data_IF_300184354752
#
_entry.id   IF_300184354752
#
_cell.length_a   1.000
_cell.length_b   1.000
_cell.length_c   1.000
_cell.angle_alpha   90.00
_cell.angle_beta   90.00
_cell.angle_gamma   90.00
#
_symmetry.space_group_name_H-M   'P 1'
#
loop_
_entity.id
_entity.type
_entity.pdbx_description
1 polymer ?
#
# COMPACT_ATOMS: atom_id res chain seq x y z
N UNK A 1 -8.70 25.44 3.01
CA UNK A 1 -8.53 26.43 3.93
C UNK A 1 -7.62 27.29 4.01
N UNK A 2 -6.55 27.14 3.72
CA UNK A 2 -5.38 28.19 3.96
C UNK A 2 -4.32 28.32 3.45
N UNK A 3 -4.53 28.39 2.21
CA UNK A 3 -3.48 28.54 0.88
C UNK A 3 -2.53 29.49 1.03
N UNK A 4 -2.57 30.62 1.52
CA UNK A 4 -2.00 31.56 2.00
C UNK A 4 -0.82 31.21 3.29
N UNK A 5 -0.92 29.90 3.87
CA UNK A 5 -0.27 29.20 4.68
C UNK A 5 0.42 28.00 4.48
N UNK A 6 0.33 27.84 2.98
CA UNK A 6 1.01 26.74 2.54
C UNK A 6 2.57 27.09 1.71
N UNK A 7 3.71 27.11 1.92
CA UNK A 7 4.63 27.51 1.40
C UNK A 7 4.78 26.06 0.41
N UNK A 8 5.28 24.94 0.73
CA UNK A 8 5.29 24.25 -0.16
C UNK A 8 4.41 22.81 0.69
N UNK A 9 3.86 21.61 -0.36
CA UNK A 9 3.04 20.79 0.10
C UNK A 9 3.16 19.79 -0.80
N UNK A 10 3.53 19.10 -0.57
CA UNK A 10 3.36 16.95 -1.25
C UNK A 10 2.41 16.52 -0.99
N UNK A 11 1.14 16.19 -1.67
CA UNK A 11 0.94 14.99 -1.38
C UNK A 11 1.42 13.75 -1.83
N UNK A 12 1.20 12.81 -1.09
CA UNK A 12 1.38 11.20 -1.75
C UNK A 12 0.27 10.54 -1.44
N UNK A 13 0.68 9.29 -2.47
CA UNK A 13 -1.26 8.85 -2.77
C UNK A 13 -2.24 9.37 -2.58
N UNK A 14 -2.01 10.18 -3.73
CA UNK A 14 -3.74 11.08 -3.92
C UNK A 14 -4.69 10.25 -4.59
N UNK A 15 -5.64 10.52 -3.99
CA UNK A 15 -7.40 10.14 -3.26
C UNK A 15 -8.31 10.75 -4.41
N UNK A 16 -9.05 10.36 -5.51
CA UNK A 16 -10.03 11.43 -6.00
C UNK A 16 -10.86 11.99 -5.06
N UNK A 17 -10.75 13.54 -5.37
CA UNK A 17 -11.76 13.59 -4.13
C UNK A 17 -12.99 13.20 -3.73
N UNK A 18 -13.68 13.72 -5.39
CA UNK A 18 -14.81 13.26 -6.00
C UNK A 18 -15.48 12.39 -5.91
N UNK A 19 -14.95 11.31 -5.86
CA UNK A 19 -15.18 10.17 -5.93
C UNK A 19 -15.21 9.52 -3.97
N UNK A 20 -14.33 9.65 -3.40
CA UNK A 20 -14.28 9.65 -2.23
C UNK A 20 -15.80 10.86 -1.67
N UNK A 21 -15.60 12.08 -1.89
CA UNK A 21 -16.73 13.24 -0.97
C UNK A 21 -18.16 12.66 -1.21
N UNK A 22 -18.24 11.52 -2.40
CA UNK A 22 -19.50 10.71 -2.76
C UNK A 22 -19.78 9.75 -2.53
N UNK A 23 -18.88 9.49 -1.71
CA UNK A 23 -18.71 7.70 -0.47
C UNK A 23 -18.67 7.08 -1.81
N UNK A 24 -18.25 7.05 -3.27
CA UNK A 24 -18.22 5.79 -3.77
C UNK A 24 -16.70 4.84 -3.94
N UNK A 25 -15.70 5.73 -3.46
CA UNK A 25 -14.42 4.78 -3.65
C UNK A 25 -14.50 3.53 -4.70
N UNK A 26 -15.04 4.05 -5.62
CA UNK A 26 -15.28 3.29 -7.04
C UNK A 26 -14.28 3.35 -8.06
N UNK A 27 -13.13 3.98 -8.19
CA UNK A 27 -12.40 4.41 -9.08
C UNK A 27 -11.09 4.03 -8.09
N UNK A 28 -10.62 3.75 -6.65
CA UNK A 28 -10.02 3.34 -6.12
C UNK A 28 -9.09 2.38 -6.34
N UNK A 29 -10.20 0.89 -7.05
CA UNK A 29 -9.44 -0.25 -6.92
C UNK A 29 -9.00 -0.54 -8.71
N UNK A 30 -8.92 0.06 -9.44
CA UNK A 30 -8.56 -0.05 -11.16
C UNK A 30 -7.54 -0.28 -11.45
N UNK A 31 -6.39 -0.08 -10.69
CA UNK A 31 -4.56 -1.31 -10.44
C UNK A 31 -4.60 -2.31 -9.79
N UNK A 32 -5.65 -2.27 -8.62
CA UNK A 32 -5.11 -3.77 -7.57
C UNK A 32 -5.06 -4.98 -8.72
N UNK A 33 -5.83 -5.30 -9.54
CA UNK A 33 -5.42 -6.63 -10.40
C UNK A 33 -3.84 -6.57 -10.97
N UNK A 34 -3.83 -5.14 -11.47
CA UNK A 34 -2.23 -4.82 -12.13
C UNK A 34 -1.18 -5.36 -10.88
N UNK A 35 -1.40 -5.22 -9.80
CA UNK A 35 -0.47 -5.56 -8.69
C UNK A 35 0.06 -7.05 -8.40
N UNK A 36 -1.48 -7.47 -8.33
CA UNK A 36 -1.49 -9.06 -8.19
C UNK A 36 -0.38 -9.43 -9.54
N UNK A 37 -0.96 -9.45 -10.69
CA UNK A 37 -0.70 -9.40 -11.67
C UNK A 37 1.06 -9.34 -11.87
N UNK A 38 1.86 -8.31 -11.37
CA UNK A 38 2.74 -8.21 -11.33
C UNK A 38 3.39 -8.73 -9.96
N UNK A 39 3.55 -9.22 -9.19
CA UNK A 39 3.49 -10.38 -8.31
C UNK A 39 3.18 -12.02 -9.16
N UNK A 40 2.89 -12.22 -9.76
CA UNK A 40 2.58 -13.44 -10.83
C UNK A 40 4.09 -13.03 -11.88
N UNK A 41 4.28 -12.33 -11.85
CA UNK A 41 5.42 -11.58 -13.01
C UNK A 41 6.56 -12.03 -12.69
N UNK A 42 6.96 -10.75 -10.99
CA UNK A 42 8.02 -11.08 -10.41
C UNK A 42 8.36 -12.21 -9.89
N UNK A 43 7.14 -12.94 -9.18
CA UNK A 43 7.88 -14.43 -8.45
C UNK A 43 8.10 -15.52 -9.81
N UNK A 44 7.85 -15.47 -10.68
CA UNK A 44 7.93 -16.12 -12.08
C UNK A 44 9.57 -15.85 -12.50
N UNK A 45 9.90 -14.61 -12.83
CA UNK A 45 11.07 -14.26 -13.30
C UNK A 45 11.78 -14.32 -12.36
N UNK A 46 11.61 -14.29 -10.75
CA UNK A 46 12.89 -14.03 -10.05
C UNK A 46 13.72 -15.75 -9.76
N UNK A 47 12.40 -17.29 -9.78
CA UNK A 47 13.01 -17.88 -10.26
C UNK A 47 12.70 -18.62 -9.14
N UNK A 48 13.04 -20.36 -9.02
CA UNK A 48 12.96 -20.60 -8.02
C UNK A 48 13.40 -21.02 -6.68
N UNK A 49 14.68 -20.29 -6.42
CA UNK A 49 15.84 -19.73 -5.99
C UNK A 49 15.34 -18.40 -4.90
N UNK A 50 14.58 -17.57 -5.88
CA UNK A 50 14.23 -15.97 -4.83
C UNK A 50 12.95 -16.30 -4.04
N UNK A 51 11.67 -16.94 -5.53
CA UNK A 51 10.41 -16.69 -5.04
C UNK A 51 9.89 -18.24 -4.67
N UNK A 52 9.56 -18.32 -3.18
CA UNK A 52 9.12 -19.71 -2.41
C UNK A 52 7.99 -20.58 -3.22
N UNK A 53 6.97 -19.43 -4.01
CA UNK A 53 5.62 -19.59 -4.71
C UNK A 53 5.92 -19.48 -5.90
N UNK A 54 7.38 -20.29 -6.27
CA UNK A 54 7.82 -19.69 -8.16
C UNK A 54 6.71 -21.02 -8.96
N UNK A 55 6.48 -20.31 -10.24
CA UNK A 55 5.96 -21.24 -11.56
C UNK A 55 6.72 -20.83 -12.53
N UNK A 56 6.74 -21.82 -13.83
CA UNK A 56 7.95 -21.03 -14.80
C UNK A 56 6.76 -20.19 -15.14
N UNK A 57 5.93 -19.72 -15.39
CA UNK A 57 5.10 -18.90 -15.79
C UNK A 57 4.48 -18.08 -15.15
N UNK A 58 3.89 -16.91 -15.36
CA UNK A 58 2.81 -16.28 -14.49
C UNK A 58 1.95 -16.59 -14.20
N UNK A 59 1.19 -17.45 -15.12
CA UNK A 59 -0.43 -17.87 -15.35
C UNK A 59 -0.29 -19.19 -14.49
N UNK A 60 0.69 -19.96 -14.67
CA UNK A 60 1.00 -21.05 -13.80
C UNK A 60 0.76 -20.76 -11.72
N UNK A 61 1.54 -19.25 -12.03
CA UNK A 61 1.45 -19.05 -10.35
C UNK A 61 0.21 -18.38 -9.98
N UNK A 62 -0.65 -18.02 -11.05
CA UNK A 62 -2.02 -17.54 -10.90
C UNK A 62 -2.96 -18.66 -10.90
N UNK A 63 -2.79 -19.63 -11.12
CA UNK A 63 -3.49 -20.82 -11.46
C UNK A 63 -3.38 -21.37 -10.42
N UNK A 64 -1.91 -21.87 -9.22
CA UNK A 64 -1.63 -22.12 -8.24
C UNK A 64 -2.37 -21.59 -6.87
N UNK A 65 -2.65 -19.94 -7.30
CA UNK A 65 -3.31 -19.11 -6.26
C UNK A 65 -4.83 -20.01 -6.46
N UNK A 66 -5.09 -19.44 -7.80
CA UNK A 66 -6.69 -19.80 -7.93
C UNK A 66 -7.25 -21.36 -7.23
N UNK A 67 -5.94 -22.38 -7.18
CA UNK A 67 -6.37 -23.64 -7.17
C UNK A 67 -6.39 -23.50 -5.28
N UNK A 68 -5.66 -22.67 -4.52
CA UNK A 68 -5.49 -22.86 -3.06
C UNK A 68 -7.01 -22.17 -2.72
N UNK A 69 -7.61 -20.96 -3.42
CA UNK A 69 -8.64 -20.25 -3.38
C UNK A 69 -9.90 -21.16 -3.25
N UNK A 70 -9.76 -21.70 -4.37
CA UNK A 70 -10.85 -22.66 -4.21
C UNK A 70 -11.09 -24.36 -2.92
N UNK A 71 -9.64 -24.39 -2.74
CA UNK A 71 -9.29 -25.14 -1.89
C UNK A 71 -9.68 -24.71 0.09
N UNK A 72 -9.46 -23.63 -0.05
CA UNK A 72 -10.11 -22.32 1.26
C UNK A 72 -11.50 -22.34 0.91
N UNK A 73 -12.19 -22.54 0.27
CA UNK A 73 -13.64 -21.86 -0.44
C UNK A 73 -14.34 -23.48 0.78
N UNK A 74 -14.02 -24.28 0.22
CA UNK A 74 -14.47 -26.11 0.64
C UNK A 74 -14.13 -26.23 2.20
N UNK A 75 -12.88 -25.98 2.45
CA UNK A 75 -12.27 -26.33 3.60
C UNK A 75 -11.20 -25.11 4.38
N UNK A 76 -12.16 -24.13 4.77
CA UNK A 76 -11.24 -23.47 5.76
C UNK A 76 -9.99 -24.25 6.70
N UNK A 77 -9.21 -23.23 7.19
CA UNK A 77 -8.12 -24.14 7.90
C UNK A 77 -8.03 -22.98 9.31
N UNK A 78 -8.51 -23.86 10.48
CA UNK A 78 -8.54 -22.98 11.54
C UNK A 78 -6.81 -23.56 11.97
N UNK A 79 -6.35 -21.64 12.30
CA UNK A 79 -4.90 -21.81 12.61
C UNK A 79 -5.04 -21.13 14.35
N UNK A 80 -4.20 -21.55 15.41
CA UNK A 80 -3.98 -20.90 16.10
C UNK A 80 -2.42 -20.58 15.94
N UNK A 81 -2.15 -19.40 16.65
CA UNK A 81 -0.94 -19.03 16.90
C UNK A 81 -0.56 -18.50 18.01
N UNK A 82 0.42 -18.27 18.97
CA UNK A 82 0.75 -17.70 20.19
C UNK A 82 0.03 -16.81 20.73
N UNK A 83 -0.63 -15.79 19.66
CA UNK A 83 -1.12 -14.20 19.97
C UNK A 83 -2.84 -14.53 19.69
N UNK A 84 -3.01 -15.05 18.40
CA UNK A 84 -4.07 -15.61 17.83
C UNK A 84 -5.01 -16.18 17.51
N UNK A 85 -6.31 -16.94 17.56
CA UNK A 85 -6.53 -18.16 16.67
C UNK A 85 -8.14 -17.70 15.92
N UNK A 86 -8.40 -18.47 14.78
CA UNK A 86 -9.15 -18.20 13.65
C UNK A 86 -9.35 -19.06 12.74
N UNK A 87 -9.66 -18.43 11.13
CA UNK A 87 -9.98 -19.23 10.23
C UNK A 87 -9.10 -18.56 9.20
N UNK A 88 -8.46 -19.17 8.62
CA UNK A 88 -7.58 -19.09 7.34
C UNK A 88 -8.74 -19.62 6.05
N UNK A 89 -9.42 -18.58 5.64
CA UNK A 89 -10.48 -19.09 4.70
C UNK A 89 -10.08 -17.84 3.51
N UNK A 90 -11.16 -18.29 2.41
CA UNK A 90 -11.64 -17.51 0.99
C UNK A 90 -10.94 -16.07 1.47
N UNK A 91 -12.14 -15.40 2.27
CA UNK A 91 -11.79 -14.06 2.60
C UNK A 91 -10.58 -13.34 2.94
N UNK A 92 -10.14 -14.31 4.17
CA UNK A 92 -9.03 -13.92 4.91
C UNK A 92 -7.65 -14.04 4.03
N UNK A 93 -7.74 -14.47 2.85
CA UNK A 93 -6.37 -14.99 2.29
C UNK A 93 -6.50 -14.00 1.03
N UNK A 94 -7.62 -13.46 0.88
CA UNK A 94 -7.93 -12.58 -0.24
C UNK A 94 -7.65 -11.09 0.25
N UNK A 95 -7.97 -10.84 1.63
CA UNK A 95 -8.14 -9.69 2.74
C UNK A 95 -6.00 -9.70 3.10
N UNK A 96 -5.71 -10.60 2.94
CA UNK A 96 -3.87 -10.72 2.93
C UNK A 96 -3.31 -10.35 2.25
N UNK A 97 -3.69 -10.94 0.69
CA UNK A 97 -3.12 -10.71 -0.37
C UNK A 97 -3.49 -9.51 -0.58
N UNK A 98 -4.49 -8.66 -0.71
CA UNK A 98 -4.95 -7.30 -0.66
C UNK A 98 -3.94 -6.36 0.38
N UNK A 99 -3.47 -6.54 1.60
CA UNK A 99 -3.18 -5.92 2.39
C UNK A 99 -1.73 -6.24 1.60
N UNK A 100 -0.97 -7.31 1.09
CA UNK A 100 0.27 -7.35 0.78
C UNK A 100 0.68 -6.61 -0.40
N UNK A 101 -0.31 -6.29 -1.66
CA UNK A 101 -0.37 -5.35 -2.76
C UNK A 101 0.26 -3.73 -2.57
N UNK A 102 0.13 -3.67 -0.92
CA UNK A 102 0.12 -2.11 -0.50
C UNK A 102 1.63 -1.96 -0.37
N UNK A 103 2.63 -2.97 -0.02
CA UNK A 103 3.67 -3.14 0.19
C UNK A 103 4.52 -4.01 -0.45
N UNK A 104 4.59 -4.31 -1.62
CA UNK A 104 5.23 -5.49 -2.27
C UNK A 104 6.61 -5.62 -2.32
N UNK A 105 7.52 -4.60 -2.35
CA UNK A 105 9.27 -4.89 -1.56
C UNK A 105 9.08 -5.70 0.14
N UNK A 106 7.70 -5.22 0.58
CA UNK A 106 8.33 -6.03 2.14
C UNK A 106 7.61 -7.08 2.40
N UNK A 107 6.58 -7.44 1.18
CA UNK A 107 5.75 -8.65 1.70
C UNK A 107 5.84 -9.62 1.01
N UNK A 108 5.93 -9.15 -0.41
CA UNK A 108 5.80 -10.21 -1.54
C UNK A 108 7.09 -11.65 -1.21
N UNK A 109 7.98 -11.47 -0.77
CA UNK A 109 9.00 -12.44 -0.42
C UNK A 109 8.01 -13.62 0.76
N UNK A 110 7.64 -12.92 1.59
CA UNK A 110 7.12 -13.34 2.64
C UNK A 110 5.52 -13.92 2.50
N UNK A 111 4.83 -13.65 1.53
CA UNK A 111 3.47 -14.04 1.01
C UNK A 111 3.72 -15.17 -0.32
N UNK A 112 5.15 -14.97 -1.28
CA UNK A 112 5.33 -16.17 -0.99
C UNK A 112 5.50 -17.13 -0.51
N UNK A 113 6.33 -17.39 0.33
CA UNK A 113 7.07 -18.31 1.62
C UNK A 113 5.20 -19.07 1.86
N UNK A 114 4.69 -17.86 2.66
CA UNK A 114 2.93 -18.32 2.98
C UNK A 114 2.05 -19.08 2.08
N UNK A 115 2.28 -18.81 0.56
CA UNK A 115 1.20 -19.85 -0.25
C UNK A 115 2.28 -20.62 -0.64
N UNK A 116 3.30 -20.80 -0.38
CA UNK A 116 4.68 -21.80 -0.65
C UNK A 116 4.13 -23.02 0.54
N UNK A 117 3.69 -22.97 1.40
CA UNK A 117 3.83 -23.84 2.74
C UNK A 117 2.23 -23.93 2.88
N UNK A 118 1.19 -23.28 2.41
CA UNK A 118 -0.16 -23.48 2.37
C UNK A 118 -0.15 -24.50 1.30
N UNK A 119 0.02 -24.59 0.15
CA UNK A 119 -0.13 -25.28 -1.18
C UNK A 119 1.03 -26.77 -0.94
N UNK A 120 1.68 -26.68 -0.29
CA UNK A 120 2.84 -27.91 0.50
C UNK A 120 2.32 -28.86 1.24
N UNK A 121 2.12 -27.96 2.59
CA UNK A 121 1.77 -28.99 3.70
C UNK A 121 0.80 -28.52 4.10
N UNK A 122 -0.33 -27.72 3.88
CA UNK A 122 -1.61 -27.13 4.13
C UNK A 122 -1.02 -26.41 5.61
N UNK A 123 -0.28 -25.60 5.46
CA UNK A 123 0.20 -24.95 6.53
C UNK A 123 -0.11 -23.50 6.18
N UNK A 124 -0.86 -22.98 6.55
CA UNK A 124 -1.45 -21.25 6.30
C UNK A 124 -0.87 -20.50 7.60
N UNK A 125 -0.30 -21.19 8.17
CA UNK A 125 0.13 -19.93 9.64
C UNK A 125 0.56 -18.84 9.15
N UNK A 126 2.12 -19.06 8.07
CA UNK A 126 2.58 -17.30 7.74
C UNK A 126 1.33 -16.23 7.22
N UNK A 127 0.67 -16.91 6.52
CA UNK A 127 -0.49 -16.37 5.61
C UNK A 127 -1.13 -15.36 7.07
N UNK A 128 -1.84 -16.48 8.09
CA UNK A 128 -2.94 -15.88 8.63
C UNK A 128 -1.93 -14.92 9.72
N UNK A 129 -0.99 -14.83 10.44
CA UNK A 129 -0.13 -13.90 10.61
C UNK A 129 0.34 -12.87 10.08
N UNK A 130 0.63 -12.87 8.81
CA UNK A 130 0.26 -11.66 8.19
C UNK A 130 -0.65 -10.39 8.72
N UNK A 131 -1.55 -10.61 8.87
CA UNK A 131 -3.17 -10.09 9.56
C UNK A 131 -3.09 -10.08 10.81
N UNK A 132 -2.22 -10.61 11.64
CA UNK A 132 -2.47 -10.38 12.99
C UNK A 132 -2.18 -8.52 13.68
N UNK A 133 -2.74 -8.25 14.23
CA UNK A 133 -2.94 -7.20 14.94
C UNK A 133 -2.15 -7.04 16.44
N UNK A 134 -1.53 -6.80 16.60
CA UNK A 134 -0.62 -6.75 18.34
C UNK A 134 -2.20 -6.74 19.10
N UNK A 135 -1.86 -7.06 19.95
CA UNK A 135 -2.85 -6.73 21.39
C UNK A 135 -2.73 -5.28 21.83
N UNK A 136 -3.42 -4.30 21.78
CA UNK A 136 -3.50 -3.02 22.43
C UNK A 136 -3.11 -3.30 23.57
N UNK A 137 -1.68 -3.14 24.26
CA UNK A 137 -1.25 -2.65 25.90
C UNK A 137 -1.88 -1.44 26.16
N UNK A 138 -3.21 -1.63 27.06
CA UNK A 138 -3.72 -0.17 27.84
C UNK A 138 -2.08 -0.43 28.71
N UNK A 139 -1.69 0.76 29.09
CA UNK A 139 -0.41 1.48 29.86
C UNK A 139 -1.41 1.20 30.94
N UNK A 140 -2.38 1.02 31.65
CA UNK A 140 -3.30 1.58 32.45
C UNK A 140 -3.07 0.55 33.78
N UNK A 141 -1.58 0.72 34.16
CA UNK A 141 -1.56 -0.17 35.35
C UNK A 141 -1.94 -1.82 36.23
N UNK A 142 -2.63 -2.24 34.97
CA UNK A 142 -2.82 -3.77 35.07
C UNK A 142 -2.83 -4.88 34.78
N UNK A 143 -2.28 -6.22 35.16
CA UNK A 143 -2.05 -7.39 33.95
C UNK A 143 -2.45 -7.48 32.70
N UNK A 144 -1.97 -6.90 31.91
CA UNK A 144 -2.90 -7.16 31.00
C UNK A 144 -3.82 -7.94 30.31
N UNK A 145 -4.81 -7.64 30.14
CA UNK A 145 -6.05 -8.95 30.04
C UNK A 145 -5.94 -9.56 28.28
N UNK A 146 -5.27 -11.14 28.83
CA UNK A 146 -5.15 -11.61 28.26
C UNK A 146 -6.13 -11.99 26.77
N UNK A 147 -7.15 -11.65 27.60
CA UNK A 147 -8.49 -11.54 26.00
C UNK A 147 -8.63 -9.98 25.53
N UNK A 148 -8.23 -8.89 25.84
CA UNK A 148 -8.07 -7.97 24.93
C UNK A 148 -7.88 -7.96 23.81
N UNK A 149 -8.84 -9.10 22.74
CA UNK A 149 -8.48 -9.33 21.30
C UNK A 149 -9.03 -7.70 20.63
N UNK A 150 -9.08 -6.41 21.40
CA UNK A 150 -9.58 -4.88 20.73
C UNK A 150 -8.58 -4.13 20.00
N UNK A 151 -8.35 -4.37 18.57
CA UNK A 151 -7.77 -3.18 18.25
C UNK A 151 -9.00 -1.93 17.92
N UNK A 152 -8.80 -0.72 18.96
CA UNK A 152 -8.93 0.67 18.97
C UNK A 152 -9.50 1.17 17.56
N UNK A 153 -8.40 0.61 16.73
CA UNK A 153 -8.08 1.32 14.99
C UNK A 153 -9.11 1.33 14.72
N UNK A 154 -9.98 0.76 14.74
CA UNK A 154 -11.32 0.87 13.51
C UNK A 154 -12.49 1.46 13.84
N UNK A 155 -12.53 2.31 15.05
CA UNK A 155 -13.63 3.26 15.10
C UNK A 155 -13.15 4.64 15.07
N UNK A 156 -11.78 5.26 14.67
CA UNK A 156 -11.56 6.45 14.18
C UNK A 156 -12.23 6.05 12.39
N UNK A 157 -11.31 5.54 11.74
CA UNK A 157 -11.72 5.51 10.38
C UNK A 157 -13.14 5.53 10.26
N UNK A 158 -14.18 4.83 10.50
CA UNK A 158 -15.47 4.42 10.23
C UNK A 158 -15.75 6.27 10.78
N UNK A 159 -15.57 6.69 11.85
CA UNK A 159 -16.03 8.16 11.87
C UNK A 159 -16.00 9.23 10.97
N UNK A 160 -14.45 9.22 10.52
CA UNK A 160 -13.89 10.12 9.56
C UNK A 160 -14.67 9.58 8.68
N UNK A 161 -14.44 8.70 7.36
CA UNK A 161 -14.93 8.40 6.14
C UNK A 161 -16.63 8.73 5.95
N UNK A 162 -17.04 8.37 7.38
CA UNK A 162 -18.42 8.55 7.15
C UNK A 162 -18.86 9.64 7.24
N UNK A 163 -18.12 10.38 8.18
CA UNK A 163 -18.52 12.28 8.37
C UNK A 163 -17.78 13.03 7.31
N UNK A 164 -16.90 12.55 6.35
CA UNK A 164 -16.35 13.68 5.48
C UNK A 164 -17.21 13.41 4.72
N UNK A 165 -17.72 12.57 3.57
CA UNK A 165 -18.73 12.23 2.29
C UNK A 165 -20.02 12.58 2.38
N UNK A 166 -20.81 12.38 1.58
CA UNK A 166 -22.11 12.34 1.45
C UNK A 166 -22.99 10.71 2.29
N UNK A 167 -23.95 11.49 2.58
CA UNK A 167 -24.61 10.50 3.74
C UNK A 167 -25.41 9.38 2.39
N UNK A 168 -24.89 7.93 3.46
CA UNK A 168 -25.21 6.56 2.73
C UNK A 168 -25.93 6.07 3.30
N UNK A 169 -27.51 5.57 2.71
CA UNK A 169 -28.56 4.94 3.08
C UNK A 169 -28.11 3.54 3.54
N UNK A 170 -29.28 3.49 5.09
CA UNK A 170 -29.01 2.57 5.78
C UNK A 170 -29.65 0.85 5.44
N UNK A 171 -30.39 1.18 3.81
CA UNK A 171 -31.48 0.22 3.84
C UNK A 171 -30.33 -0.93 3.20
N UNK A 172 -31.11 -1.98 2.49
CA UNK A 172 -30.20 -3.58 2.20
C UNK A 172 -29.81 -2.98 0.23
N UNK A 173 -31.12 -3.08 0.01
CA UNK A 173 -31.11 -2.30 -1.40
C UNK A 173 -30.15 -1.52 -1.99
N UNK A 174 -29.35 -0.39 -1.28
CA UNK A 174 -28.84 0.45 -1.44
C UNK A 174 -27.26 -0.21 -1.55
N UNK A 175 -27.33 -0.71 -0.19
CA UNK A 175 -26.02 -1.72 -0.33
C UNK A 175 -25.81 -2.79 -1.27
N UNK A 176 -26.49 -3.63 -1.46
CA UNK A 176 -26.22 -4.87 -2.63
C UNK A 176 -26.16 -3.89 -4.09
N UNK A 177 -27.10 -2.64 -4.18
CA UNK A 177 -26.91 -2.00 -5.60
C UNK A 177 -25.38 -1.48 -5.82
N UNK A 178 -24.82 -0.94 -4.71
CA UNK A 178 -23.49 -0.42 -4.87
C UNK A 178 -22.43 -1.48 -4.75
N UNK A 179 -22.92 -2.52 -3.97
CA UNK A 179 -21.75 -3.96 -4.13
C UNK A 179 -21.67 -4.44 -6.09
N UNK A 180 -22.74 -4.47 -6.06
CA UNK A 180 -22.74 -5.07 -7.71
C UNK A 180 -22.42 -3.82 -8.61
N UNK A 181 -22.54 -2.82 -8.41
CA UNK A 181 -21.57 -1.93 -9.32
C UNK A 181 -20.22 -1.89 -9.04
N UNK A 182 -19.76 -2.16 -7.81
CA UNK A 182 -18.68 -2.21 -7.67
C UNK A 182 -18.03 -3.64 -8.08
N UNK A 183 -18.15 -4.48 -8.18
CA UNK A 183 -17.38 -5.57 -8.72
C UNK A 183 -17.66 -5.70 -10.06
N UNK A 184 -18.41 -4.66 -10.92
CA UNK A 184 -18.19 -4.66 -12.10
C UNK A 184 -17.29 -4.05 -12.79
N UNK A 185 -16.54 -2.89 -11.82
CA UNK A 185 -15.14 -2.10 -11.96
C UNK A 185 -13.79 -3.15 -11.61
N UNK A 186 -14.44 -3.47 -10.49
CA UNK A 186 -13.13 -4.73 -9.52
C UNK A 186 -13.47 -5.95 -9.05
N UNK A 187 -12.82 -6.87 -9.31
CA UNK A 187 -13.10 -8.37 -8.05
C UNK A 187 -12.42 -7.84 -6.68
N UNK A 188 -12.10 -7.12 -6.75
CA UNK A 188 -11.11 -6.50 -5.24
C UNK A 188 -12.27 -5.93 -4.56
N UNK A 189 -13.58 -5.24 -5.05
CA UNK A 189 -14.54 -4.93 -4.45
C UNK A 189 -15.34 -5.31 -3.38
N UNK A 190 -15.15 -6.65 -3.47
CA UNK A 190 -15.38 -7.97 -2.14
C UNK A 190 -14.34 -7.32 -1.03
N UNK A 191 -13.10 -7.10 -0.81
CA UNK A 191 -12.38 -6.83 0.14
C UNK A 191 -12.43 -5.16 0.63
N UNK A 192 -13.18 -4.51 -0.19
CA UNK A 192 -12.77 -2.53 -0.14
C UNK A 192 -14.27 -2.03 0.49
N UNK A 193 -15.39 -3.11 -0.26
CA UNK A 193 -16.78 -2.53 0.33
C UNK A 193 -17.36 -2.44 1.51
N UNK A 194 -16.37 -2.94 2.32
CA UNK A 194 -16.68 -2.60 3.98
C UNK A 194 -16.29 -1.56 4.24
N UNK A 195 -15.90 -0.71 3.57
CA UNK A 195 -15.21 1.32 4.00
C UNK A 195 -16.83 1.87 3.82
N UNK A 196 -17.31 1.42 2.75
CA UNK A 196 -18.94 2.01 2.67
C UNK A 196 -19.87 1.36 3.67
N UNK A 197 -19.98 0.01 3.65
CA UNK A 197 -20.89 -0.60 4.29
C UNK A 197 -20.61 -0.39 5.51
N UNK A 198 -19.81 -0.22 6.43
CA UNK A 198 -19.47 -0.04 7.76
C UNK A 198 -20.11 2.13 8.22
N UNK A 199 -20.52 2.51 7.36
CA UNK A 199 -20.84 3.89 7.23
C UNK A 199 -22.73 3.45 7.23
N UNK A 200 -23.33 2.39 6.47
CA UNK A 200 -25.19 2.33 6.15
C UNK A 200 -25.51 2.48 7.77
N UNK A 201 -25.97 3.26 7.55
CA UNK A 201 -27.23 3.87 8.80
C UNK A 201 -26.33 5.04 9.97
N UNK A 202 -24.90 5.37 9.26
CA UNK A 202 -24.67 6.35 10.41
C UNK A 202 -25.24 7.62 10.14
N UNK A 203 -25.40 7.74 11.48
CA UNK A 203 -26.16 9.06 12.05
C UNK A 203 -24.92 10.42 11.72
N UNK A 204 -25.30 11.33 10.41
CA UNK A 204 -24.51 12.36 10.45
C UNK A 204 -24.03 13.16 11.62
N UNK A 205 -23.21 13.67 12.15
CA UNK A 205 -23.53 15.08 13.27
C UNK A 205 -23.36 15.81 12.13
N UNK A 206 -24.45 16.78 12.12
CA UNK A 206 -24.43 18.38 11.39
C UNK A 206 -23.21 18.93 11.66
N UNK A 207 -21.76 19.31 11.44
CA UNK A 207 -21.86 20.68 11.24
C UNK A 207 -20.17 21.09 10.81
N UNK A 208 -19.95 20.80 9.35
CA UNK A 208 -18.62 21.46 8.97
C UNK A 208 -18.07 20.65 7.58
N UNK A 209 -18.93 20.41 6.78
CA UNK A 209 -18.39 19.99 5.32
C UNK A 209 -18.21 21.42 4.65
N UNK A 210 -16.07 21.15 4.74
CA UNK A 210 -15.50 22.11 3.76
C UNK A 210 -15.49 21.24 2.61
N UNK A 211 -17.01 21.25 1.92
CA UNK A 211 -17.18 21.19 0.43
C UNK A 211 -16.58 22.42 -0.44
N UNK A 212 -14.85 22.15 -0.20
CA UNK A 212 -13.90 23.24 -1.21
C UNK A 212 -14.13 23.20 -2.67
N UNK A 213 -14.57 24.70 -3.10
CA UNK A 213 -15.00 25.26 -3.92
C UNK A 213 -13.34 25.47 -4.40
N UNK A 214 -13.40 24.73 -5.86
CA UNK A 214 -11.72 24.28 -6.31
C UNK A 214 -11.11 26.04 -6.42
N UNK A 215 -10.34 26.15 -5.84
CA UNK A 215 -9.33 27.68 -5.80
C UNK A 215 -8.12 27.74 -6.42
N UNK A 216 -7.64 27.80 -7.17
CA UNK A 216 -6.37 28.35 -7.45
C UNK A 216 -5.19 28.79 -6.25
N UNK A 217 -4.87 27.68 -6.42
CA UNK A 217 -3.42 27.46 -5.36
C UNK A 217 -2.14 26.98 -6.20
N UNK A 218 -1.07 27.02 -6.27
CA UNK A 218 -0.09 26.38 -6.65
C UNK A 218 0.19 25.04 -5.50
N UNK A 219 0.41 24.00 -5.61
CA UNK A 219 0.38 22.79 -4.60
C UNK A 219 1.38 21.48 -5.55
N UNK A 220 1.97 21.03 -4.74
CA UNK A 220 2.85 20.04 -5.56
C UNK A 220 1.98 18.51 -5.20
N UNK A 221 1.98 17.96 -6.33
CA UNK A 221 0.91 16.74 -5.83
C UNK A 221 1.85 15.51 -6.04
N UNK A 222 2.83 14.75 -5.01
CA UNK A 222 3.03 13.99 -5.29
C UNK A 222 2.36 12.41 -6.29
N UNK A 223 2.02 12.28 -6.78
CA UNK A 223 0.72 10.63 -7.14
C UNK A 223 1.58 10.15 -8.59
N UNK A 224 1.81 9.28 -8.07
CA UNK A 224 2.64 7.97 -9.17
C UNK A 224 2.69 8.24 -10.47
N UNK A 225 2.60 9.25 -11.90
CA UNK A 225 2.17 9.08 -12.69
C UNK A 225 3.59 8.90 -14.70
N UNK A 226 2.93 8.28 -15.28
CA UNK A 226 3.81 7.43 -16.69
C UNK A 226 3.13 7.00 -17.30
N UNK A 227 3.87 6.98 -18.71
CA UNK A 227 4.03 6.44 -19.84
C UNK A 227 5.49 6.05 -19.78
N UNK A 228 5.90 4.83 -20.53
CA UNK A 228 5.51 3.66 -21.53
C UNK A 228 6.66 2.46 -21.98
N UNK A 229 6.08 1.55 -21.99
CA UNK A 229 6.60 -0.07 -22.37
C UNK A 229 8.47 -0.44 -22.33
N UNK A 230 8.48 -1.80 -22.98
CA UNK A 230 7.98 -2.96 -23.52
C UNK A 230 8.14 -4.53 -22.48
N UNK A 231 7.69 -4.36 -21.64
CA UNK A 231 7.18 -6.10 -21.32
C UNK A 231 6.24 -5.57 -19.94
N UNK A 232 4.86 -5.34 -19.91
CA UNK A 232 4.24 -5.28 -18.77
C UNK A 232 4.30 -3.89 -18.03
N UNK A 233 4.38 -2.62 -18.88
CA UNK A 233 4.33 -1.32 -18.35
C UNK A 233 3.14 -1.23 -17.47
N UNK A 234 2.86 -0.78 -16.06
CA UNK A 234 2.05 -0.46 -15.58
C UNK A 234 2.20 -0.10 -14.23
N UNK A 235 3.45 1.35 -13.78
CA UNK A 235 2.84 1.86 -12.42
C UNK A 235 1.21 1.34 -11.86
N UNK A 236 1.16 0.67 -10.79
CA UNK A 236 -0.07 0.82 -10.34
C UNK A 236 -0.26 0.70 -8.14
N UNK A 237 -0.65 1.49 -8.10
CA UNK A 237 -1.31 1.79 -6.42
C UNK A 237 -2.58 1.04 -6.74
N UNK A 238 -2.49 0.10 -5.45
CA UNK A 238 -3.77 -0.91 -5.37
C UNK A 238 -5.29 -0.16 -4.77
N UNK A 239 -4.76 1.01 -4.68
CA UNK A 239 -6.54 1.58 -3.61
C UNK A 239 -5.87 3.10 -4.44
N UNK A 240 -5.09 4.29 -4.64
CA UNK A 240 -4.62 5.72 -5.03
C UNK A 240 -3.87 5.46 -6.68
N UNK A 241 -5.50 4.79 -7.67
CA UNK A 241 -4.38 4.69 -8.68
C UNK A 241 -4.37 6.16 -9.58
N UNK A 242 -3.58 5.86 -10.78
CA UNK A 242 -2.72 6.89 -11.11
C UNK A 242 -4.25 8.10 -11.74
N UNK A 243 -4.80 7.39 -12.44
CA UNK A 243 -5.41 8.31 -12.99
C UNK A 243 -6.40 9.31 -12.12
N UNK A 244 -6.34 8.91 -10.42
CA UNK A 244 -6.52 9.90 -9.50
C UNK A 244 -5.36 11.23 -9.41
N UNK A 245 -4.41 10.84 -9.37
CA UNK A 245 -3.33 11.92 -9.91
C UNK A 245 -3.48 12.94 -10.48
N UNK A 246 -3.61 12.43 -12.30
CA UNK A 246 -3.93 13.23 -13.15
C UNK A 246 -4.98 13.87 -13.36
N UNK A 247 -6.04 13.33 -12.56
CA UNK A 247 -7.15 13.96 -12.47
C UNK A 247 -7.42 15.35 -11.42
N UNK A 248 -6.54 14.94 -10.33
CA UNK A 248 -6.84 16.11 -9.42
C UNK A 248 -5.50 16.82 -9.50
N UNK A 249 -4.47 16.45 -9.96
CA UNK A 249 -3.52 18.01 -10.49
C UNK A 249 -4.42 18.77 -11.70
N UNK A 250 -4.86 18.67 -12.06
CA UNK A 250 -5.78 19.64 -13.33
C UNK A 250 -7.02 20.93 -12.44
N UNK A 251 -6.74 19.92 -10.92
CA UNK A 251 -7.61 21.02 -10.16
C UNK A 251 -6.57 22.06 -9.38
N UNK A 252 -5.19 22.15 -9.67
CA UNK A 252 -4.10 23.03 -9.03
C UNK A 252 -3.09 23.27 -9.70
N UNK A 253 -3.88 24.56 -10.32
CA UNK A 253 -2.24 24.98 -11.79
C UNK A 253 -0.96 25.27 -10.93
N UNK A 254 -0.06 24.66 -12.07
CA UNK A 254 1.10 24.79 -11.37
C UNK A 254 2.01 24.00 -10.48
N UNK A 255 0.91 22.25 -10.58
CA UNK A 255 0.78 21.60 -10.12
C UNK A 255 1.63 20.82 -10.90
N UNK A 256 3.05 19.62 -10.44
CA UNK A 256 3.39 18.80 -11.61
C UNK A 256 3.71 17.31 -10.55
N UNK A 257 2.96 16.40 -11.58
CA UNK A 257 3.09 14.72 -10.86
C UNK A 257 3.96 14.84 -11.49
N UNK A 258 4.46 13.50 -10.69
CA UNK A 258 5.93 12.57 -10.41
C UNK A 258 5.50 11.99 -9.93
N UNK A 259 6.24 10.64 -11.20
CA UNK A 259 5.59 8.83 -10.92
C UNK A 259 6.91 8.40 -10.45
N UNK A 260 7.05 7.50 -9.78
CA UNK A 260 7.68 6.23 -9.13
C UNK A 260 7.26 5.23 -10.19
N UNK A 261 8.18 4.24 -10.50
CA UNK A 261 7.81 3.21 -11.74
C UNK A 261 7.69 1.98 -10.86
N UNK A 262 6.58 2.17 -9.97
CA UNK A 262 6.63 0.89 -9.09
C UNK A 262 5.04 0.64 -8.86
N UNK A 263 4.92 -0.40 -8.30
CA UNK A 263 4.02 -1.12 -7.66
C UNK A 263 3.63 -0.97 -6.34
N UNK A 264 2.55 -0.73 -5.39
CA UNK A 264 2.46 -0.63 -4.10
C UNK A 264 2.15 0.73 -3.93
N UNK A 265 1.53 0.89 -3.04
CA UNK A 265 0.89 2.01 -2.05
C UNK A 265 1.46 3.55 -1.78
N UNK A 266 1.52 4.54 -2.41
CA UNK A 266 2.33 5.59 -2.07
C UNK A 266 3.91 5.37 -2.52
N UNK A 267 4.66 6.77 -2.70
CA UNK A 267 6.17 6.37 -3.08
C UNK A 267 6.90 5.58 -2.27
N UNK A 268 6.98 5.49 -0.75
CA UNK A 268 7.54 4.81 0.13
C UNK A 268 7.24 3.06 0.17
N UNK A 269 6.20 2.92 -0.65
CA UNK A 269 6.37 0.82 -1.34
C UNK A 269 7.05 0.62 -1.68
N UNK A 270 8.12 1.15 -2.47
CA UNK A 270 9.29 1.14 -3.19
C UNK A 270 10.73 1.80 -3.34
N UNK A 271 11.65 1.45 -2.87
CA UNK A 271 12.87 2.66 -2.74
C UNK A 271 13.25 3.09 -4.08
N UNK A 272 13.49 4.67 -4.32
CA UNK A 272 13.92 5.13 -5.40
C UNK A 272 14.54 6.42 -4.93
N UNK A 273 16.21 6.86 -5.53
CA UNK A 273 16.73 7.59 -5.22
C UNK A 273 15.91 8.73 -6.05
N UNK A 274 15.77 8.66 -7.18
CA UNK A 274 15.09 9.39 -8.25
C UNK A 274 14.09 9.99 -7.42
N UNK A 275 13.02 9.71 -7.18
CA UNK A 275 11.62 10.44 -6.49
C UNK A 275 12.08 10.88 -4.97
N UNK A 276 13.29 10.29 -4.04
CA UNK A 276 13.67 10.96 -3.23
C UNK A 276 14.36 12.06 -3.78
N UNK A 277 14.95 12.43 -4.37
CA UNK A 277 16.10 14.12 -5.05
C UNK A 277 15.09 14.37 -5.12
N UNK A 278 13.91 14.53 -5.68
CA UNK A 278 13.28 15.34 -6.41
C UNK A 278 12.14 16.27 -5.43
N UNK A 279 11.78 15.07 -4.50
CA UNK A 279 11.24 15.59 -3.01
C UNK A 279 11.93 16.51 -1.94
N UNK A 280 13.39 16.16 -2.48
CA UNK A 280 14.19 17.11 -1.49
C UNK A 280 14.50 18.05 -2.26
N UNK A 281 14.66 17.77 -3.12
CA UNK A 281 14.86 19.45 -4.17
C UNK A 281 13.51 20.62 -4.07
N UNK A 282 12.26 20.08 -4.17
CA UNK A 282 10.96 20.65 -4.06
C UNK A 282 11.47 20.99 -2.65
N UNK A 283 11.32 20.40 -1.39
CA UNK A 283 11.59 21.13 -0.54
C UNK A 283 12.56 21.85 0.03
N UNK A 284 13.61 21.89 -0.59
CA UNK A 284 14.47 23.21 -0.38
C UNK A 284 15.21 24.38 -1.50
N UNK A 285 14.78 24.00 -2.31
CA UNK A 285 14.44 25.34 -3.34
C UNK A 285 13.40 25.46 -4.05
N UNK A 286 12.71 24.70 -4.18
CA UNK A 286 10.85 24.97 -4.79
C UNK A 286 11.10 24.14 -5.92
N UNK A 287 12.69 23.45 -6.42
CA UNK A 287 12.33 22.96 -7.80
C UNK A 287 11.51 21.61 -8.33
N UNK A 288 10.54 21.95 -8.82
CA UNK A 288 9.95 20.82 -9.68
C UNK A 288 10.37 19.92 -10.40
N UNK A 289 9.82 19.03 -10.44
CA UNK A 289 10.47 17.88 -11.92
C UNK A 289 9.59 18.20 -13.13
N UNK A 290 10.46 17.58 -14.12
CA UNK A 290 9.50 18.25 -15.36
C UNK A 290 8.77 17.52 -15.49
N UNK A 291 7.41 17.88 -16.09
CA UNK A 291 6.31 17.53 -16.54
C UNK A 291 6.36 16.07 -17.08
N UNK A 292 5.80 15.15 -16.55
CA UNK A 292 6.26 13.58 -17.34
C UNK A 292 7.74 13.00 -16.90
N UNK A 293 7.66 13.66 -16.12
CA UNK A 293 9.32 12.65 -15.05
C UNK A 293 8.89 11.69 -14.19
N UNK A 294 10.01 10.39 -15.00
CA UNK A 294 9.78 9.49 -14.40
C UNK A 294 10.79 9.06 -13.24
N UNK A 295 10.21 8.45 -12.05
CA UNK A 295 11.58 7.74 -11.61
C UNK A 295 11.46 6.25 -11.35
N UNK A 296 12.50 5.29 -11.92
CA UNK A 296 12.94 3.92 -11.69
C UNK A 296 13.54 3.88 -10.29
N UNK A 297 12.84 2.62 -9.98
CA UNK A 297 13.20 2.31 -8.61
C UNK A 297 14.18 1.25 -8.16
N UNK A 298 14.61 0.62 -7.17
CA UNK A 298 15.72 -0.66 -7.05
C UNK A 298 15.48 -1.49 -7.14
N UNK A 299 15.93 -2.49 -7.65
CA UNK A 299 15.54 -3.63 -7.94
C UNK A 299 14.02 -4.04 -7.72
N UNK A 300 13.88 -5.43 -7.71
CA UNK A 300 12.50 -5.78 -7.70
C UNK A 300 12.00 -6.51 -6.74
N UNK A 301 10.76 -6.69 -5.63
CA UNK A 301 10.33 -7.08 -4.39
C UNK A 301 10.70 -8.37 -4.18
N UNK A 302 11.60 -9.30 -4.85
CA UNK A 302 12.10 -10.36 -4.48
C UNK A 302 13.76 -10.59 -4.92
N UNK A 303 14.37 -9.52 -5.20
CA UNK A 303 15.92 -9.02 -5.70
C UNK A 303 16.42 -7.75 -5.29
N UNK A 304 15.65 -6.74 -4.60
CA UNK A 304 15.87 -5.41 -4.55
C UNK A 304 17.24 -5.49 -3.16
N UNK A 305 17.26 -6.42 -2.53
CA UNK A 305 18.38 -6.05 -1.53
C UNK A 305 19.59 -6.36 -1.84
N UNK A 306 19.91 -7.56 -2.66
CA UNK A 306 21.37 -7.45 -3.63
C UNK A 306 21.40 -6.18 -4.77
N UNK A 307 20.50 -5.79 -5.29
CA UNK A 307 20.46 -4.50 -5.75
C UNK A 307 21.08 -3.25 -4.97
N UNK A 308 20.45 -3.52 -3.59
CA UNK A 308 20.70 -2.46 -2.60
C UNK A 308 22.46 -2.01 -2.42
N UNK A 309 22.74 -3.59 -1.82
CA UNK A 309 23.91 -3.76 -1.68
C UNK A 309 25.43 -3.38 -2.92
N UNK A 310 24.77 -3.77 -3.81
CA UNK A 310 25.49 -3.51 -5.25
C UNK A 310 25.49 -1.93 -5.18
N UNK A 311 24.76 -0.93 -5.25
CA UNK A 311 24.40 -0.06 -5.17
C UNK A 311 25.67 0.87 -4.02
N UNK A 312 25.29 0.73 -2.90
CA UNK A 312 25.87 0.73 -1.34
C UNK A 312 27.40 0.41 -1.45
N UNK A 313 28.00 -0.43 -2.44
CA UNK A 313 29.13 -1.08 -2.52
C UNK A 313 29.86 -0.19 -3.65
N UNK A 314 29.55 0.91 -4.88
CA UNK A 314 30.04 1.70 -5.62
C UNK A 314 30.94 2.77 -5.01
N UNK A 315 31.59 3.10 -5.25
CA UNK A 315 33.02 3.78 -4.93
C UNK A 315 32.51 5.38 -4.56
N UNK A 316 31.55 5.91 -5.84
CA UNK A 316 30.70 7.05 -5.57
C UNK A 316 30.04 7.24 -4.25
N UNK A 317 29.83 6.44 -3.75
CA UNK A 317 29.34 6.25 -2.38
C UNK A 317 30.13 6.95 -1.16
N UNK A 318 31.45 6.28 -1.45
CA UNK A 318 32.57 6.54 -0.36
C UNK A 318 33.35 7.61 -0.25
N UNK A 319 33.13 8.84 -0.90
CA UNK A 319 33.73 10.01 -0.73
C UNK A 319 32.98 10.64 0.45
N UNK A 320 31.81 10.33 1.11
CA UNK A 320 31.40 10.86 2.67
C UNK A 320 32.26 10.26 3.50
N UNK A 321 33.60 9.92 3.76
CA UNK A 321 34.07 9.78 5.01
C UNK A 321 34.07 11.23 6.35
N UNK A 322 32.84 11.04 6.98
CA UNK A 322 33.05 11.80 7.93
C UNK A 322 34.01 11.33 8.81
N UNK A 323 34.88 12.31 9.35
CA UNK A 323 35.87 11.39 11.01
C UNK A 323 35.25 11.22 12.14
N UNK A 324 35.22 9.60 12.14
CA UNK A 324 35.13 9.22 13.89
C UNK A 324 33.17 9.00 14.07
N UNK A 325 33.05 7.87 13.59
CA UNK A 325 32.09 7.18 14.94
C UNK A 325 31.97 5.84 14.13
N UNK A 326 32.48 4.52 14.62
CA UNK A 326 32.13 3.23 14.71
C UNK A 326 31.07 3.13 15.31
N UNK A 327 29.72 2.56 14.68
CA UNK A 327 28.17 2.16 14.99
C UNK A 327 28.40 1.11 14.83
N UNK A 328 28.80 -0.18 15.86
CA UNK A 328 28.48 -1.45 16.26
C UNK A 328 27.07 -2.20 15.63
N UNK A 329 26.68 -2.33 14.82
CA UNK A 329 25.33 -3.00 14.23
C UNK A 329 25.01 -4.17 15.23
N UNK A 330 24.56 -3.92 16.61
CA UNK A 330 24.09 -5.29 17.67
C UNK A 330 22.37 -5.74 17.11
N UNK A 331 22.38 -6.90 17.19
CA UNK A 331 21.39 -7.66 16.68
C UNK A 331 20.09 -7.81 17.26
N UNK A 332 19.11 -6.82 16.76
CA UNK A 332 17.90 -6.68 17.74
C UNK A 332 16.74 -6.97 16.07
N UNK A 333 15.50 -7.58 16.09
CA UNK A 333 14.79 -7.80 14.84
C UNK A 333 13.72 -6.64 15.06
N UNK A 334 14.47 -5.46 13.93
CA UNK A 334 13.21 -4.73 13.95
C UNK A 334 13.91 -3.79 12.27
N UNK A 335 14.07 -4.79 11.08
CA UNK A 335 15.26 -4.23 10.26
C UNK A 335 14.26 -3.12 9.47
N UNK A 336 13.08 -2.90 9.26
CA UNK A 336 12.35 -2.56 8.44
C UNK A 336 12.63 -0.83 9.11
N UNK A 337 12.34 -0.37 10.00
CA UNK A 337 12.74 1.27 10.64
C UNK A 337 14.67 1.77 10.95
N UNK A 338 14.83 0.66 10.99
CA UNK A 338 16.68 0.85 10.72
C UNK A 338 17.09 0.94 9.39
N UNK A 339 16.57 0.31 8.77
CA UNK A 339 16.86 0.79 7.25
C UNK A 339 16.17 2.03 6.50
N UNK A 340 14.74 2.71 7.48
CA UNK A 340 14.89 4.13 6.54
C UNK A 340 15.33 4.92 7.18
N UNK A 341 15.70 4.58 8.98
CA UNK A 341 16.91 5.43 9.19
C UNK A 341 18.24 5.97 9.26
N UNK A 342 18.59 4.70 8.38
CA UNK A 342 20.39 4.48 7.97
C UNK A 342 20.08 5.78 6.27
N UNK A 343 19.00 5.49 5.78
CA UNK A 343 18.95 6.29 4.88
C UNK A 343 18.77 7.42 5.33
N UNK A 344 17.86 7.93 6.31
CA UNK A 344 17.68 9.26 6.93
C UNK A 344 19.09 9.34 7.43
N UNK A 345 19.46 9.27 8.10
CA UNK A 345 21.00 9.59 8.56
C UNK A 345 21.96 9.97 7.65
N UNK A 346 22.17 9.20 6.43
CA UNK A 346 22.72 9.46 4.94
C UNK A 346 22.46 10.98 4.80
N UNK A 347 21.33 11.53 5.21
CA UNK A 347 20.58 12.68 4.63
C UNK A 347 20.78 14.12 5.59
N UNK A 348 21.26 13.95 6.65
CA UNK A 348 21.19 14.88 7.29
C UNK A 348 22.66 15.83 8.09
N UNK A 349 23.38 15.66 6.62
CA UNK A 349 24.70 16.42 7.46
C UNK A 349 24.87 17.41 6.10
#
# INVERSE_FOLDING_TARGET
MFPDKVERLVIDAVVDSEDYYNTAWDTSLRDTSKVLQYFFNACSNAGPSKCAFYAETPSKVEKNLNDLYDSLKRRPLPIKTPRSYGLLDYARLRETIFNSLFSPWASFSRLAEGLAALASDGNGTILFMMQEKEPSKCSCGGDPDPYLFGSFHESPYTAIFCNDGTPIPGTFEDTIQYYEKALKLSEWSSVWAGIRTSCSGWKHTSSMHFRGTQRNFNMFLLNKLVLTGPITGNTADPVTPLSSARKMAKAFPGSVVLQQDSTGHASISAPSTCTQSHVKAYFINGTLPQTDTVCEVIGDPFTHEEKLDELLATPESTSFQTPGHQIAISETRSDEFELLKAVFRQLGD
#
